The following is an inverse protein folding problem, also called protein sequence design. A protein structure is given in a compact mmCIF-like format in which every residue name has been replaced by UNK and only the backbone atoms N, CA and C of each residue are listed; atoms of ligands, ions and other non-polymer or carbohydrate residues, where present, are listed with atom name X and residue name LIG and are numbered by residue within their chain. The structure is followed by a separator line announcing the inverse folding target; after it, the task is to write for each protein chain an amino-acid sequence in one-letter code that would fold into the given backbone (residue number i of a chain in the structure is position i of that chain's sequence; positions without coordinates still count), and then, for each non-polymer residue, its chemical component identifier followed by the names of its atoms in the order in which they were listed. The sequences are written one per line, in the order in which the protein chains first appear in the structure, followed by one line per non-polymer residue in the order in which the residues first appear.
data_IF_521901537963
#
_entry.id   IF_521901537963
#
_cell.length_a   1.000
_cell.length_b   1.000
_cell.length_c   1.000
_cell.angle_alpha   90.00
_cell.angle_beta   90.00
_cell.angle_gamma   90.00
#
_symmetry.space_group_name_H-M   'P 1'
#
loop_
_entity.id
_entity.type
_entity.pdbx_description
1 polymer ?
#
# COMPACT_ATOMS: atom_id res chain seq x y z
N UNK A 1 -23.17 -13.49 -8.04
CA UNK A 1 -23.94 -14.12 -9.66
C UNK A 1 -22.73 -14.28 -10.21
N UNK A 2 -22.30 -15.26 -11.26
CA UNK A 2 -21.59 -15.92 -11.60
C UNK A 2 -22.31 -15.52 -13.37
N UNK A 3 -21.30 -13.90 -13.29
CA UNK A 3 -21.42 -13.78 -14.83
C UNK A 3 -20.85 -14.24 -16.01
N UNK A 4 -20.19 -15.54 -15.81
CA UNK A 4 -19.51 -16.33 -16.39
C UNK A 4 -18.34 -15.77 -17.27
N UNK A 5 -17.59 -14.57 -16.32
CA UNK A 5 -16.54 -13.74 -16.70
C UNK A 5 -15.08 -13.94 -16.08
N UNK A 6 -13.65 -14.48 -17.01
CA UNK A 6 -12.57 -14.55 -16.02
C UNK A 6 -12.04 -13.70 -15.28
N UNK A 7 -11.71 -14.25 -14.10
CA UNK A 7 -11.06 -13.75 -13.18
C UNK A 7 -9.70 -13.60 -12.91
N UNK A 8 -8.89 -12.70 -12.44
CA UNK A 8 -7.67 -12.42 -12.25
C UNK A 8 -7.72 -12.13 -10.64
N UNK A 9 -6.73 -12.12 -9.73
CA UNK A 9 -7.03 -12.13 -8.26
C UNK A 9 -5.58 -11.64 -7.89
N UNK A 10 -5.46 -10.62 -7.44
CA UNK A 10 -4.18 -9.80 -6.56
C UNK A 10 -4.27 -9.43 -5.48
N UNK A 11 -4.09 -9.71 -4.40
CA UNK A 11 -3.67 -8.92 -3.35
C UNK A 11 -2.15 -9.01 -2.86
N UNK A 12 -1.75 -8.79 -1.28
CA UNK A 12 -0.12 -8.04 -0.53
C UNK A 12 -0.09 -9.44 -0.08
N UNK A 13 -0.65 -10.97 0.53
CA UNK A 13 0.30 -11.65 0.57
C UNK A 13 0.25 -12.74 -0.53
N UNK A 14 -0.10 -12.51 -1.67
CA UNK A 14 0.35 -13.55 -2.63
C UNK A 14 1.83 -12.97 -2.87
N UNK A 15 2.55 -14.48 -3.16
CA UNK A 15 3.96 -14.66 -4.01
C UNK A 15 4.21 -13.67 -4.96
N UNK A 16 5.54 -13.25 -4.96
CA UNK A 16 5.84 -11.81 -6.12
C UNK A 16 5.26 -12.90 -7.62
N UNK A 17 5.40 -14.13 -7.91
CA UNK A 17 5.65 -14.78 -8.93
C UNK A 17 4.41 -15.05 -9.11
N UNK A 18 3.20 -15.50 -8.21
CA UNK A 18 1.87 -15.80 -8.82
C UNK A 18 1.03 -14.63 -9.31
N UNK A 19 1.79 -12.94 -8.21
CA UNK A 19 0.78 -11.34 -8.66
C UNK A 19 1.15 -11.01 -10.30
N UNK A 20 2.59 -11.72 -10.36
CA UNK A 20 3.19 -11.97 -11.98
C UNK A 20 2.42 -12.46 -12.74
N UNK A 21 2.04 -13.38 -12.50
CA UNK A 21 1.67 -14.80 -13.39
C UNK A 21 -0.01 -14.23 -13.59
N UNK A 22 -0.78 -13.65 -12.69
CA UNK A 22 -2.40 -13.36 -12.31
C UNK A 22 -2.52 -11.81 -13.12
N UNK A 23 -1.34 -10.89 -13.29
CA UNK A 23 -1.11 -9.83 -14.01
C UNK A 23 -0.93 -10.07 -15.59
N UNK A 24 -0.41 -10.84 -15.65
CA UNK A 24 0.05 -11.29 -17.26
C UNK A 24 -0.84 -11.92 -17.52
N UNK A 25 -2.02 -13.00 -16.83
CA UNK A 25 -2.71 -13.64 -17.50
C UNK A 25 -4.05 -12.24 -17.51
N UNK A 26 -3.97 -11.19 -17.01
CA UNK A 26 -4.91 -10.31 -17.65
C UNK A 26 -4.77 -9.09 -18.27
N UNK A 27 -3.29 -8.95 -18.35
CA UNK A 27 -2.73 -8.05 -19.55
C UNK A 27 -2.51 -8.89 -21.18
N UNK A 28 -2.73 -10.75 -21.50
CA UNK A 28 -2.87 -10.79 -22.22
C UNK A 28 -4.14 -10.88 -22.73
N UNK A 29 -5.31 -10.60 -22.21
CA UNK A 29 -6.55 -11.21 -22.17
C UNK A 29 -7.05 -12.35 -22.14
N UNK A 30 -6.65 -13.08 -21.18
CA UNK A 30 -6.75 -14.41 -20.57
C UNK A 30 -7.91 -14.42 -19.63
N UNK A 31 -7.85 -13.12 -18.84
CA UNK A 31 -9.02 -12.59 -17.90
C UNK A 31 -9.64 -11.17 -18.31
N UNK A 32 -10.58 -10.98 -17.86
CA UNK A 32 -11.71 -9.98 -18.37
C UNK A 32 -11.47 -8.86 -17.93
N UNK A 33 -11.57 -9.49 -16.36
CA UNK A 33 -11.78 -8.68 -14.81
C UNK A 33 -10.25 -9.11 -14.20
N UNK A 34 -10.04 -7.99 -13.16
CA UNK A 34 -8.94 -8.19 -12.33
C UNK A 34 -9.65 -7.62 -11.07
N UNK A 35 -9.72 -8.45 -10.12
CA UNK A 35 -9.79 -8.16 -8.69
C UNK A 35 -8.82 -7.98 -8.03
N UNK A 36 -8.10 -6.50 -7.35
CA UNK A 36 -7.27 -6.42 -6.57
C UNK A 36 -7.65 -5.91 -5.26
N UNK A 37 -6.65 -5.64 -4.53
CA UNK A 37 -6.49 -4.99 -3.48
C UNK A 37 -5.78 -3.78 -3.44
N UNK A 38 -5.17 -2.62 -2.90
CA UNK A 38 -4.84 -1.38 -3.00
C UNK A 38 -3.30 -1.72 -3.24
N UNK A 39 -2.75 -3.29 -3.20
CA UNK A 39 -1.35 -3.56 -3.71
C UNK A 39 -1.49 -3.31 -5.38
N UNK A 40 -2.45 -3.10 -6.49
CA UNK A 40 -2.44 -2.92 -7.53
C UNK A 40 -1.72 -1.23 -7.88
N UNK A 41 -1.76 -0.65 -6.68
CA UNK A 41 -1.66 0.57 -6.55
C UNK A 41 0.08 0.96 -6.72
N UNK A 42 0.70 -0.34 -6.58
CA UNK A 42 2.31 -0.58 -6.46
C UNK A 42 3.22 -1.65 -6.92
N UNK A 43 4.12 -1.28 -7.69
CA UNK A 43 4.37 -2.68 -8.76
C UNK A 43 4.34 -3.32 -9.26
N UNK A 44 3.25 -3.04 -10.09
CA UNK A 44 2.38 -3.62 -11.59
C UNK A 44 2.31 -2.92 -12.12
N UNK A 45 2.56 -3.30 -13.76
CA UNK A 45 2.27 -2.39 -14.88
C UNK A 45 1.27 -3.14 -15.56
N UNK A 46 0.34 -2.22 -15.42
CA UNK A 46 -1.06 -2.86 -15.66
C UNK A 46 -2.04 -1.76 -16.78
N UNK A 47 -2.39 -2.18 -18.03
CA UNK A 47 -2.86 -1.30 -18.75
C UNK A 47 -4.33 -1.77 -18.58
N UNK A 48 -5.60 -0.92 -18.05
CA UNK A 48 -6.46 -0.99 -17.50
C UNK A 48 -7.24 0.80 -18.19
N UNK A 49 -8.45 0.52 -18.84
CA UNK A 49 -9.44 1.46 -19.52
C UNK A 49 -10.31 1.85 -18.33
N UNK A 50 -10.41 0.88 -17.25
CA UNK A 50 -11.49 1.58 -15.89
C UNK A 50 -10.77 1.06 -14.55
N UNK A 51 -11.44 1.19 -13.64
CA UNK A 51 -10.92 0.91 -12.24
C UNK A 51 -12.53 1.11 -11.21
N UNK A 52 -13.14 0.42 -11.14
CA UNK A 52 -14.26 0.64 -9.98
C UNK A 52 -13.65 -0.38 -8.89
N UNK A 53 -13.98 1.21 -7.42
CA UNK A 53 -13.47 0.72 -6.58
C UNK A 53 -14.54 -0.52 -6.13
N UNK A 54 -14.47 -1.01 -5.34
CA UNK A 54 -15.41 -1.66 -4.53
C UNK A 54 -15.44 -1.44 -2.90
N UNK A 55 -14.51 -0.60 -2.32
CA UNK A 55 -14.65 -0.19 -1.55
C UNK A 55 -13.52 0.82 -1.06
N UNK A 56 -13.82 1.69 -0.29
CA UNK A 56 -12.51 3.03 -0.09
C UNK A 56 -11.96 2.49 1.43
N UNK A 57 -11.93 1.57 1.55
CA UNK A 57 -11.54 1.47 3.56
C UNK A 57 -10.44 0.28 2.97
N UNK A 58 -9.41 0.32 4.00
CA UNK A 58 -8.30 -0.49 4.11
C UNK A 58 -7.97 -0.78 5.39
N UNK A 59 -7.48 -1.93 5.50
CA UNK A 59 -6.41 -2.09 6.85
C UNK A 59 -5.21 -1.59 6.78
N UNK A 60 -4.14 -0.58 7.62
CA UNK A 60 -3.37 -0.44 7.42
C UNK A 60 -2.19 -1.36 8.73
N UNK A 61 -2.82 -2.44 9.01
CA UNK A 61 -2.16 -3.19 10.15
C UNK A 61 -2.60 -2.54 11.44
N UNK A 62 -2.99 -1.80 11.50
CA UNK A 62 -3.38 -0.93 13.32
C UNK A 62 -5.10 -1.30 12.83
N UNK A 63 -5.62 -0.45 11.93
CA UNK A 63 -7.07 -0.25 12.30
C UNK A 63 -7.87 0.07 10.88
N UNK A 64 -8.86 -0.03 10.60
CA UNK A 64 -9.49 0.21 9.29
C UNK A 64 -9.96 1.45 9.23
N UNK A 65 -9.22 2.29 7.96
CA UNK A 65 -9.65 3.80 7.82
C UNK A 65 -9.81 3.94 5.96
N UNK A 66 -10.11 4.69 6.07
CA UNK A 66 -10.00 4.82 4.18
C UNK A 66 -9.09 5.51 4.15
N UNK A 67 -9.11 5.22 2.91
CA UNK A 67 -7.97 5.60 1.77
C UNK A 67 -8.02 7.28 1.52
N UNK A 68 -6.54 7.40 1.51
CA UNK A 68 -6.52 9.14 1.19
C UNK A 68 -6.50 9.28 0.22
N UNK A 69 -6.94 10.47 -0.12
CA UNK A 69 -6.83 11.04 -1.56
C UNK A 69 -5.31 10.76 -2.69
N UNK A 70 -4.53 10.93 -2.02
CA UNK A 70 -3.16 10.16 -2.63
C UNK A 70 -2.57 8.85 -2.83
N UNK A 71 -3.82 8.02 -2.12
CA UNK A 71 -3.40 5.96 -2.30
C UNK A 71 -4.82 6.15 -3.54
N UNK A 72 -5.70 7.09 -3.35
CA UNK A 72 -7.21 6.74 -4.13
C UNK A 72 -6.15 6.79 -5.68
N UNK A 73 -5.63 8.10 -5.78
CA UNK A 73 -5.15 8.58 -7.18
C UNK A 73 -4.09 7.48 -7.35
N UNK A 74 -3.02 6.94 -6.60
CA UNK A 74 -2.40 5.67 -7.12
C UNK A 74 -3.05 4.39 -7.91
N UNK A 75 -4.44 4.13 -7.27
CA UNK A 75 -5.10 2.95 -7.78
C UNK A 75 -5.94 3.55 -9.10
N UNK A 76 -6.32 4.72 -9.17
CA UNK A 76 -6.71 5.17 -9.88
C UNK A 76 -6.22 5.66 -11.23
N UNK A 77 -4.75 6.17 -10.77
CA UNK A 77 -3.91 6.15 -11.73
C UNK A 77 -3.26 4.93 -12.73
N UNK A 78 -3.82 3.59 -12.43
CA UNK A 78 -3.37 2.93 -13.48
C UNK A 78 -4.82 2.69 -14.33
N UNK A 79 -5.96 3.19 -14.83
CA UNK A 79 -6.26 3.51 -15.76
C UNK A 79 -6.03 4.52 -16.42
N UNK A 80 -6.02 3.50 -17.65
CA UNK A 80 -5.43 5.04 -18.65
C UNK A 80 -4.11 4.38 -18.87
N UNK A 81 -3.61 4.83 -20.14
CA UNK A 81 -2.36 4.58 -20.58
C UNK A 81 -1.58 5.53 -21.70
N UNK A 82 -0.68 6.26 -21.29
CA UNK A 82 -0.04 7.48 -22.51
C UNK A 82 -0.89 8.31 -23.12
N UNK A 83 -1.49 7.51 -24.15
CA UNK A 83 -2.44 8.22 -25.03
C UNK A 83 -4.30 8.00 -25.35
N UNK A 84 -4.56 7.07 -23.99
CA UNK A 84 -5.94 7.26 -23.71
C UNK A 84 -6.42 7.06 -21.98
N UNK A 85 -7.33 8.20 -22.01
CA UNK A 85 -7.69 8.31 -20.93
C UNK A 85 -8.42 7.37 -20.52
N UNK A 86 -8.21 7.33 -19.30
CA UNK A 86 -8.90 5.96 -18.17
C UNK A 86 -9.79 6.69 -17.40
N UNK A 87 -10.73 5.85 -16.92
CA UNK A 87 -11.76 6.43 -15.98
C UNK A 87 -11.95 5.56 -14.80
N UNK A 88 -12.49 6.19 -13.91
CA UNK A 88 -12.22 5.79 -12.49
C UNK A 88 -13.79 5.77 -11.52
N UNK A 89 -14.54 4.86 -10.94
CA UNK A 89 -15.83 5.28 -10.18
C UNK A 89 -15.71 4.25 -9.24
N UNK A 90 -16.95 3.88 -8.54
CA UNK A 90 -17.62 2.89 -7.98
C UNK A 90 -18.33 2.05 -7.70
N UNK A 91 -18.45 1.03 -7.01
CA UNK A 91 -19.60 0.05 -7.31
C UNK A 91 -20.49 0.28 -6.21
N UNK A 92 -21.63 -0.29 -6.71
CA UNK A 92 -23.37 -0.01 -5.87
C UNK A 92 -22.91 -0.25 -4.71
N UNK A 93 -21.97 -1.13 -4.33
CA UNK A 93 -21.97 -1.31 -2.69
C UNK A 93 -21.03 -0.27 -1.84
N UNK A 94 -19.72 0.23 -2.92
CA UNK A 94 -18.81 1.49 -2.74
C UNK A 94 -19.53 2.69 -1.95
N UNK A 95 -18.98 3.29 -0.70
CA UNK A 95 -19.14 4.57 -0.50
C UNK A 95 -19.14 5.32 -1.50
N UNK A 96 -20.18 6.38 -1.92
CA UNK A 96 -19.90 7.46 -3.24
C UNK A 96 -18.36 8.46 -3.00
N UNK A 97 -18.13 8.69 -4.20
CA UNK A 97 -16.93 9.68 -3.92
C UNK A 97 -17.39 11.09 -3.63
N UNK A 98 -16.68 11.87 -2.95
CA UNK A 98 -17.03 13.24 -2.49
C UNK A 98 -16.97 14.09 -4.17
N UNK A 99 -17.21 14.98 -4.42
CA UNK A 99 -16.40 15.58 -5.60
C UNK A 99 -15.73 16.41 -5.13
N UNK A 100 -15.49 16.86 -4.30
CA UNK A 100 -14.25 17.47 -3.89
C UNK A 100 -12.98 16.00 -3.94
N UNK A 101 -12.95 14.82 -3.40
CA UNK A 101 -12.49 13.86 -3.56
C UNK A 101 -11.99 13.76 -5.01
N UNK A 102 -12.94 13.42 -5.82
CA UNK A 102 -12.86 13.23 -7.50
C UNK A 102 -11.93 14.46 -8.00
N UNK A 103 -12.02 15.66 -7.63
CA UNK A 103 -11.37 17.01 -7.95
C UNK A 103 -10.18 16.60 -8.08
N UNK A 104 -9.51 16.60 -6.00
CA UNK A 104 -8.12 16.45 -5.44
C UNK A 104 -7.38 15.11 -6.41
N UNK A 105 -8.00 13.88 -6.83
CA UNK A 105 -7.42 12.98 -7.80
C UNK A 105 -7.11 13.34 -9.09
N UNK A 106 -8.19 14.10 -9.61
CA UNK A 106 -8.50 14.31 -11.07
C UNK A 106 -6.74 15.57 -11.46
N UNK A 107 -6.90 16.56 -10.52
CA UNK A 107 -6.00 17.10 -10.69
C UNK A 107 -5.03 17.45 -9.87
N UNK A 108 -4.56 16.12 -9.42
CA UNK A 108 -3.04 15.71 -8.30
C UNK A 108 -2.79 17.00 -7.34
N UNK A 109 -4.06 17.27 -6.05
CA UNK A 109 -4.26 17.98 -5.51
C UNK A 109 -4.11 17.15 -4.41
N UNK A 110 -2.57 16.90 -3.83
CA UNK A 110 -2.35 16.04 -2.06
C UNK A 110 -1.68 17.18 -1.19
N UNK A 111 -2.21 16.97 -0.11
CA UNK A 111 -1.71 17.59 0.83
C UNK A 111 -0.12 17.30 0.96
N UNK A 112 1.25 18.66 1.01
CA UNK A 112 2.28 18.45 0.87
C UNK A 112 2.82 17.53 2.40
N UNK A 113 4.13 16.56 2.02
CA UNK A 113 4.57 15.88 2.71
C UNK A 113 5.55 16.87 3.79
N UNK A 114 5.05 16.77 5.00
CA UNK A 114 5.77 18.14 5.89
C UNK A 114 6.93 17.34 6.39
N UNK A 115 6.97 15.96 6.45
CA UNK A 115 8.93 15.13 7.06
C UNK A 115 7.82 13.82 6.42
N UNK A 116 9.32 13.57 6.20
CA UNK A 116 9.66 11.99 5.81
C UNK A 116 9.86 11.17 7.22
N UNK A 117 9.28 9.92 7.06
CA UNK A 117 10.16 8.64 7.88
C UNK A 117 11.15 8.25 7.74
N UNK A 118 11.63 8.33 9.34
CA UNK A 118 13.39 7.37 9.06
C UNK A 118 13.31 6.43 9.98
N UNK A 119 14.61 5.60 9.66
CA UNK A 119 14.80 5.06 10.72
C UNK A 119 16.43 4.94 10.70
N UNK A 120 16.91 4.53 11.88
CA UNK A 120 18.59 4.62 12.12
C UNK A 120 18.73 3.06 11.32
N UNK A 121 19.38 2.93 10.38
CA UNK A 121 20.33 2.07 9.39
C UNK A 121 21.99 1.60 9.89
N UNK A 122 22.16 2.71 10.72
CA UNK A 122 23.33 2.56 11.13
C UNK A 122 23.49 1.60 12.82
N UNK A 123 23.10 -0.07 12.88
CA UNK A 123 22.81 -0.37 14.03
C UNK A 123 24.08 -0.93 14.61
N UNK A 124 23.92 -0.64 16.26
CA UNK A 124 24.98 -1.26 17.10
C UNK A 124 24.59 -2.42 17.07
N UNK A 125 25.47 -3.05 16.89
CA UNK A 125 25.33 -5.09 17.02
C UNK A 125 25.97 -5.68 18.13
N UNK A 126 26.37 -4.64 19.15
CA UNK A 126 27.80 -5.10 20.25
C UNK A 126 26.79 -5.79 21.50
N UNK A 127 25.62 -5.52 21.34
CA UNK A 127 24.26 -6.23 22.46
C UNK A 127 23.21 -6.15 22.36
N UNK A 128 22.20 -6.60 22.39
CA UNK A 128 20.66 -6.63 22.40
C UNK A 128 20.47 -5.43 22.98
N UNK A 129 21.02 -4.74 24.07
CA UNK A 129 20.42 -3.13 24.25
C UNK A 129 20.89 -2.49 23.80
N UNK A 130 21.87 -2.27 23.25
CA UNK A 130 22.74 -1.50 22.12
C UNK A 130 21.84 -1.38 20.94
N UNK A 131 21.74 -2.73 20.21
CA UNK A 131 21.01 -2.54 19.18
C UNK A 131 19.59 -1.97 19.40
N UNK A 132 18.81 -2.20 20.44
CA UNK A 132 17.48 -1.50 20.41
C UNK A 132 17.06 0.30 20.90
N UNK A 133 18.62 0.40 21.24
CA UNK A 133 19.10 1.66 22.06
C UNK A 133 19.28 2.19 20.07
N UNK A 134 20.07 1.51 19.49
CA UNK A 134 20.61 1.87 17.86
C UNK A 134 19.39 2.25 16.84
N UNK A 135 18.32 1.17 17.47
CA UNK A 135 17.14 1.08 16.56
C UNK A 135 16.03 2.34 17.11
N UNK A 136 16.21 2.84 17.99
CA UNK A 136 15.32 4.20 18.55
C UNK A 136 15.72 5.76 18.36
N UNK A 137 17.40 5.59 17.87
CA UNK A 137 17.51 6.64 17.60
C UNK A 137 17.23 7.99 16.85
N UNK A 138 17.36 8.47 16.94
CA UNK A 138 16.50 9.81 16.88
C UNK A 138 17.39 10.46 15.70
N UNK A 139 16.33 10.80 14.78
CA UNK A 139 17.48 11.43 13.38
C UNK A 139 17.96 12.86 13.98
N UNK A 140 19.10 12.97 13.19
CA UNK A 140 19.86 14.20 12.83
C UNK A 140 19.33 15.06 12.26
N UNK A 141 18.72 14.98 11.42
CA UNK A 141 17.64 16.00 10.65
C UNK A 141 16.59 16.32 11.43
N UNK A 142 16.42 17.49 11.21
CA UNK A 142 14.81 18.14 10.97
C UNK A 142 13.61 17.54 10.93
N UNK A 143 13.92 17.19 9.21
CA UNK A 143 13.03 16.86 8.55
C UNK A 143 12.69 15.53 8.15
N UNK A 144 13.51 14.53 9.27
CA UNK A 144 13.59 13.19 9.26
C UNK A 144 12.92 13.31 10.48
N UNK A 145 11.37 12.56 10.80
CA UNK A 145 11.12 12.09 11.92
C UNK A 145 11.38 10.18 12.04
N UNK A 146 11.39 10.32 13.34
CA UNK A 146 11.39 8.47 13.76
C UNK A 146 10.11 7.79 13.18
N UNK A 147 10.02 7.00 12.38
CA UNK A 147 8.95 6.21 12.33
C UNK A 147 8.21 5.37 13.30
N UNK A 148 6.93 5.35 13.52
CA UNK A 148 6.44 4.75 14.42
C UNK A 148 7.41 3.27 14.85
N UNK A 149 7.12 2.62 15.72
CA UNK A 149 7.45 1.11 16.01
C UNK A 149 6.99 0.57 14.83
N UNK A 150 7.48 -0.59 14.41
CA UNK A 150 6.72 -1.51 13.28
C UNK A 150 6.70 -3.16 14.45
N UNK A 151 6.17 -4.20 14.29
CA UNK A 151 6.26 -4.65 14.27
C UNK A 151 7.09 -5.84 14.69
N UNK A 152 8.31 -5.56 13.87
CA UNK A 152 9.57 -6.51 14.01
C UNK A 152 10.18 -6.20 15.13
N UNK A 153 9.79 -4.36 15.44
CA UNK A 153 11.09 -4.03 16.48
C UNK A 153 9.99 -4.12 17.99
N UNK A 154 9.06 -3.79 17.94
CA UNK A 154 7.99 -4.28 19.23
C UNK A 154 7.95 -5.93 19.35
N UNK A 155 8.15 -6.69 18.25
CA UNK A 155 8.88 -8.41 18.70
C UNK A 155 9.85 -8.77 19.38
N UNK A 156 10.66 -7.48 18.90
CA UNK A 156 12.22 -7.83 19.07
C UNK A 156 12.45 -7.62 20.13
N UNK A 157 11.90 -6.63 20.48
CA UNK A 157 11.85 -5.44 22.24
C UNK A 157 10.87 -6.51 23.52
N UNK A 158 9.90 -7.62 22.41
CA UNK A 158 9.32 -8.43 23.50
C UNK A 158 10.00 -9.46 23.88
N UNK A 159 10.94 -10.36 22.92
CA UNK A 159 12.00 -11.16 23.06
C UNK A 159 12.75 -11.02 23.62
N UNK A 160 13.81 -9.81 23.58
CA UNK A 160 14.87 -9.16 24.41
C UNK A 160 14.43 -8.77 25.92
N UNK A 161 13.57 -8.99 26.32
CA UNK A 161 12.98 -8.96 27.75
C UNK A 161 12.89 -9.94 28.56
N UNK A 162 13.04 -11.39 27.34
CA UNK A 162 13.02 -12.55 27.95
C UNK A 162 14.17 -12.88 28.97
N UNK A 163 14.43 -13.36 29.50
CA UNK A 163 15.76 -13.74 30.33
C UNK A 163 16.30 -14.95 29.61
N UNK A 164 15.44 -16.00 29.39
CA UNK A 164 15.80 -17.31 28.06
C UNK A 164 16.68 -17.22 26.82
N UNK A 165 16.07 -15.51 26.19
CA UNK A 165 16.35 -15.11 24.93
C UNK A 165 18.18 -14.45 24.97
N UNK A 166 17.87 -13.96 26.35
CA UNK A 166 19.42 -12.60 26.92
C UNK A 166 20.65 -13.66 27.17
N UNK A 167 20.34 -15.28 27.26
CA UNK A 167 21.70 -15.79 27.00
C UNK A 167 22.08 -16.38 26.03
#
# INVERSE_FOLDING_TARGET
SDNGKSVSVIYGALPPEVRRREAERFATGQTEVLVATDAIGMGLNLDVGHIAFASRRKFDGRQRRFLRADELAQIAGRAGRFRDDGTFGETADCETFEEETVDRIVNHQFDPVEFLHWRNSNLDWSSVDALLKSLRRASPDVILRRAPEALDETTFAALAADDAVRR
#
